data_IF_713447863701
#
_entry.id   IF_713447863701
#
_cell.length_a   1.000
_cell.length_b   1.000
_cell.length_c   1.000
_cell.angle_alpha   90.00
_cell.angle_beta   90.00
_cell.angle_gamma   90.00
#
_symmetry.space_group_name_H-M   'P 1'
#
loop_
_entity.id
_entity.type
_entity.pdbx_description
1 polymer ?
#
# COMPACT_ATOMS: atom_id res chain seq x y z
N UNK A 1 16.24 -21.80 37.96
CA UNK A 1 15.93 -20.61 37.41
C UNK A 1 16.84 -21.39 36.39
N UNK A 2 15.88 -21.68 35.47
CA UNK A 2 16.67 -21.16 33.80
C UNK A 2 17.21 -20.24 32.82
N UNK A 3 17.99 -20.16 32.98
CA UNK A 3 18.55 -18.89 32.07
C UNK A 3 17.49 -18.87 30.48
N UNK A 4 16.46 -17.98 30.12
CA UNK A 4 16.26 -17.65 28.54
C UNK A 4 17.00 -17.62 27.88
N UNK A 5 18.10 -18.48 27.34
CA UNK A 5 18.02 -18.26 26.07
C UNK A 5 17.80 -17.09 24.71
N UNK A 6 17.63 -15.82 24.74
CA UNK A 6 17.19 -14.90 23.72
C UNK A 6 18.30 -15.29 22.78
N UNK A 7 18.54 -16.00 22.23
CA UNK A 7 19.79 -16.54 21.20
C UNK A 7 19.27 -15.53 19.36
N UNK A 8 20.10 -14.49 19.33
CA UNK A 8 19.68 -13.39 18.27
C UNK A 8 20.14 -14.90 17.20
N UNK A 9 18.68 -15.21 16.60
CA UNK A 9 19.18 -16.08 15.02
C UNK A 9 19.71 -15.33 13.77
N UNK A 10 21.04 -15.69 13.58
CA UNK A 10 21.39 -15.18 12.62
C UNK A 10 21.23 -15.62 11.61
N UNK A 11 20.60 -15.66 10.22
CA UNK A 11 20.59 -16.77 9.24
C UNK A 11 21.16 -15.61 8.02
N UNK A 12 22.13 -16.49 7.72
CA UNK A 12 22.90 -16.03 6.33
C UNK A 12 22.21 -16.64 4.99
N UNK A 13 22.18 -15.85 4.40
CA UNK A 13 21.18 -16.20 2.92
C UNK A 13 22.19 -16.02 1.90
N UNK A 14 23.14 -16.60 1.36
CA UNK A 14 23.92 -16.73 0.00
C UNK A 14 23.09 -17.26 -0.72
N UNK A 15 23.28 -16.51 -2.15
CA UNK A 15 22.53 -16.98 -3.51
C UNK A 15 24.04 -16.66 -4.50
N UNK A 16 24.47 -18.44 -4.36
CA UNK A 16 25.12 -18.43 -5.59
C UNK A 16 24.59 -19.33 -6.99
N UNK A 17 23.00 -18.45 -7.26
CA UNK A 17 22.42 -19.51 -8.24
C UNK A 17 22.09 -17.86 -9.21
N UNK A 18 22.23 -17.82 -10.36
CA UNK A 18 22.16 -16.66 -11.66
C UNK A 18 20.42 -17.52 -11.83
N UNK A 19 19.18 -16.63 -11.10
CA UNK A 19 18.19 -16.92 -11.13
C UNK A 19 17.77 -16.30 -12.31
N UNK A 20 17.93 -17.21 -13.38
CA UNK A 20 17.44 -16.94 -15.12
C UNK A 20 15.77 -16.78 -14.73
N UNK A 21 14.59 -15.68 -14.76
CA UNK A 21 13.69 -15.18 -14.31
C UNK A 21 13.10 -15.08 -15.55
N UNK A 22 11.83 -15.40 -16.04
CA UNK A 22 10.96 -15.21 -17.36
C UNK A 22 10.65 -13.76 -17.28
N UNK A 23 10.48 -13.23 -18.37
CA UNK A 23 10.00 -12.03 -18.38
C UNK A 23 8.28 -11.79 -17.50
N UNK A 24 7.71 -12.44 -17.19
CA UNK A 24 6.43 -12.53 -16.70
C UNK A 24 6.80 -12.92 -14.99
N UNK A 25 7.73 -13.71 -15.07
CA UNK A 25 8.44 -13.73 -13.35
C UNK A 25 9.05 -12.37 -13.25
N UNK A 26 9.54 -11.77 -14.01
CA UNK A 26 10.17 -10.50 -13.40
C UNK A 26 9.31 -9.32 -13.79
N UNK A 27 7.80 -9.29 -14.48
CA UNK A 27 6.59 -8.33 -14.20
C UNK A 27 6.15 -8.52 -13.16
N UNK A 28 5.62 -9.87 -12.30
CA UNK A 28 4.87 -10.42 -11.42
C UNK A 28 6.11 -9.74 -10.07
N UNK A 29 7.43 -9.52 -10.40
CA UNK A 29 8.27 -9.08 -8.99
C UNK A 29 8.10 -7.47 -8.89
N UNK A 30 8.15 -7.30 -10.28
CA UNK A 30 8.34 -5.68 -10.17
C UNK A 30 6.39 -5.40 -9.67
N UNK A 31 5.24 -5.41 -10.48
CA UNK A 31 4.27 -5.19 -10.30
C UNK A 31 3.07 -5.50 -9.20
N UNK A 32 3.77 -6.83 -8.22
CA UNK A 32 3.25 -6.98 -7.23
C UNK A 32 2.36 -6.20 -6.50
N UNK A 33 3.13 -5.24 -5.75
CA UNK A 33 2.87 -4.45 -5.03
C UNK A 33 1.59 -3.33 -5.48
N UNK A 34 1.85 -3.28 -6.14
CA UNK A 34 0.67 -2.31 -6.91
C UNK A 34 -0.45 -3.17 -7.49
N UNK A 35 -0.27 -4.06 -7.83
CA UNK A 35 -1.49 -5.26 -8.11
C UNK A 35 -2.36 -5.19 -6.63
N UNK A 36 -1.43 -6.00 -5.77
CA UNK A 36 -2.15 -5.42 -4.48
C UNK A 36 -2.79 -4.12 -4.04
N UNK A 37 -2.33 -3.21 -4.26
CA UNK A 37 -2.82 -1.96 -4.30
C UNK A 37 -4.25 -1.68 -4.89
N UNK A 38 -4.00 -1.88 -6.57
CA UNK A 38 -5.39 -2.14 -7.51
C UNK A 38 -6.44 -3.39 -6.73
N UNK A 39 -6.24 -4.45 -5.99
CA UNK A 39 -7.26 -5.36 -5.67
C UNK A 39 -7.91 -4.52 -4.59
N UNK A 40 -6.99 -3.81 -3.63
CA UNK A 40 -7.36 -3.02 -2.71
C UNK A 40 -8.23 -2.09 -2.67
N UNK A 41 -8.25 -1.25 -3.68
CA UNK A 41 -8.90 -0.09 -4.41
C UNK A 41 -10.10 -0.88 -4.61
N UNK A 42 -9.85 -1.79 -5.74
CA UNK A 42 -11.38 -2.47 -6.19
C UNK A 42 -12.46 -3.23 -5.26
N UNK A 43 -11.70 -3.61 -3.69
CA UNK A 43 -12.07 -4.51 -2.96
C UNK A 43 -13.61 -3.15 -2.15
N UNK A 44 -12.73 -2.01 -1.92
CA UNK A 44 -13.17 -1.23 -1.42
C UNK A 44 -14.55 -0.34 -2.17
N UNK A 45 -13.90 -0.25 -3.57
CA UNK A 45 -14.78 0.44 -3.78
C UNK A 45 -16.35 -0.54 -4.55
N UNK A 46 -15.94 -1.76 -4.82
CA UNK A 46 -17.05 -2.62 -4.54
C UNK A 46 -18.42 -2.48 -3.74
N UNK A 47 -17.65 -2.21 -2.26
CA UNK A 47 -18.07 -2.26 -1.21
C UNK A 47 -19.07 -0.84 -1.09
N UNK A 48 -18.46 0.30 -1.15
CA UNK A 48 -19.10 1.51 -1.86
C UNK A 48 -20.43 1.59 -2.64
N UNK A 49 -20.11 0.62 -4.11
CA UNK A 49 -20.88 0.68 -4.55
C UNK A 49 -22.23 -0.23 -4.40
N UNK A 50 -22.46 -1.41 -3.65
CA UNK A 50 -23.20 -2.35 -3.60
C UNK A 50 -24.27 -1.35 -2.59
N UNK A 51 -23.97 -0.42 -1.58
CA UNK A 51 -24.39 0.62 -0.99
C UNK A 51 -25.18 1.49 -2.17
N UNK A 52 -24.54 2.37 -2.95
CA UNK A 52 -24.75 3.45 -3.64
C UNK A 52 -25.38 2.73 -4.98
N UNK A 53 -25.64 1.44 -5.27
CA UNK A 53 -26.53 0.49 -6.11
C UNK A 53 -27.97 1.03 -6.21
N UNK A 54 -28.31 0.97 -5.11
CA UNK A 54 -29.62 1.55 -4.50
C UNK A 54 -29.82 3.27 -5.06
N UNK A 55 -29.38 3.79 -5.23
CA UNK A 55 -29.82 5.37 -6.04
C UNK A 55 -29.07 5.63 -7.24
N UNK A 56 -27.86 5.22 -7.43
CA UNK A 56 -26.57 5.36 -8.67
C UNK A 56 -26.22 3.78 -9.21
N UNK A 57 -26.61 3.17 -9.76
CA UNK A 57 -25.98 1.86 -9.90
C UNK A 57 -24.67 2.15 -11.28
N UNK A 58 -24.63 3.28 -11.46
CA UNK A 58 -23.11 3.59 -12.32
C UNK A 58 -22.00 4.22 -11.84
N UNK A 59 -22.20 4.63 -10.46
CA UNK A 59 -20.65 5.24 -10.13
C UNK A 59 -19.75 4.27 -10.25
N UNK A 60 -18.32 4.12 -10.00
CA UNK A 60 -17.32 3.41 -10.05
C UNK A 60 -17.72 2.63 -11.41
N UNK A 61 -18.38 2.46 -11.96
CA UNK A 61 -18.67 1.59 -13.03
C UNK A 61 -17.13 1.44 -13.86
N UNK A 62 -16.45 2.91 -14.41
CA UNK A 62 -15.73 3.13 -15.66
C UNK A 62 -14.13 3.11 -14.60
N UNK A 63 -14.44 3.80 -12.95
CA UNK A 63 -13.09 3.62 -12.49
C UNK A 63 -12.54 1.78 -12.20
N UNK A 64 -13.75 0.88 -11.51
CA UNK A 64 -13.73 -0.55 -12.00
C UNK A 64 -12.99 -1.01 -13.26
N UNK A 65 -13.88 -0.57 -14.18
CA UNK A 65 -13.23 -1.14 -15.77
C UNK A 65 -12.21 -0.70 -16.01
N UNK A 66 -11.30 0.81 -15.75
CA UNK A 66 -9.98 1.20 -15.42
C UNK A 66 -9.11 0.30 -15.04
N UNK A 67 -9.49 -0.34 -13.67
CA UNK A 67 -8.65 -0.57 -13.15
C UNK A 67 -8.32 -1.94 -13.55
N UNK A 68 -9.55 -2.71 -13.91
CA UNK A 68 -9.22 -4.24 -14.68
C UNK A 68 -8.46 -4.22 -16.00
N UNK A 69 -8.76 -3.21 -16.80
CA UNK A 69 -7.45 -2.71 -17.80
C UNK A 69 -6.05 -2.40 -17.46
N UNK A 70 -5.67 -1.74 -16.73
CA UNK A 70 -4.34 -1.34 -16.23
C UNK A 70 -4.00 -2.67 -15.21
N UNK A 71 -4.90 -3.64 -14.35
CA UNK A 71 -4.21 -5.19 -13.88
C UNK A 71 -3.99 -5.83 -14.72
N UNK A 72 -5.09 -5.48 -16.57
CA UNK A 72 -4.10 -6.74 -17.26
C UNK A 72 -2.70 -6.79 -17.77
N UNK A 73 -2.55 -5.42 -18.04
CA UNK A 73 -1.03 -5.21 -18.30
C UNK A 73 -0.30 -5.02 -17.75
N UNK A 74 0.01 -5.12 -16.31
CA UNK A 74 0.37 -5.72 -15.28
C UNK A 74 1.44 -7.03 -15.08
N UNK A 75 1.04 -8.24 -16.00
CA UNK A 75 1.82 -8.99 -16.88
C UNK A 75 3.19 -8.76 -17.49
N UNK A 76 2.89 -7.83 -17.82
CA UNK A 76 3.79 -7.56 -19.11
C UNK A 76 5.00 -5.83 -18.80
N UNK A 77 5.78 -6.15 -18.64
CA UNK A 77 6.83 -4.33 -18.53
C UNK A 77 6.58 -3.73 -19.85
N UNK A 78 6.70 -4.21 -21.11
CA UNK A 78 6.74 -3.20 -21.97
C UNK A 78 4.82 -3.24 -22.02
N UNK A 79 3.87 -3.90 -21.79
CA UNK A 79 2.51 -3.23 -21.77
C UNK A 79 2.18 -2.02 -20.86
N UNK A 80 2.60 -2.45 -19.45
CA UNK A 80 2.88 -1.77 -18.18
C UNK A 80 3.46 -0.60 -18.53
N UNK A 81 4.79 -0.14 -19.29
CA UNK A 81 5.06 1.04 -19.66
C UNK A 81 4.23 1.82 -20.71
N UNK A 82 3.91 1.23 -21.77
CA UNK A 82 2.81 1.58 -22.20
C UNK A 82 1.63 2.09 -22.02
N UNK A 83 0.91 1.70 -20.85
CA UNK A 83 -0.10 2.15 -20.20
C UNK A 83 0.49 3.49 -18.85
N UNK A 84 1.45 3.48 -18.37
CA UNK A 84 2.01 4.55 -17.61
C UNK A 84 1.10 5.43 -17.56
N UNK A 85 0.94 6.10 -18.34
CA UNK A 85 0.23 7.49 -18.26
C UNK A 85 -0.84 7.49 -17.90
N UNK A 86 -1.92 6.52 -17.86
CA UNK A 86 -3.05 6.34 -17.52
C UNK A 86 -3.04 6.34 -15.73
N UNK A 87 -2.00 6.21 -14.89
CA UNK A 87 -2.14 6.16 -13.82
C UNK A 87 -2.68 7.62 -13.11
N UNK A 88 -2.17 8.63 -13.61
CA UNK A 88 -2.35 9.83 -12.91
C UNK A 88 -4.31 10.26 -13.42
N UNK A 89 -4.42 9.57 -14.79
CA UNK A 89 -5.86 9.58 -14.88
C UNK A 89 -6.82 8.77 -14.07
N UNK A 90 -6.33 7.66 -13.60
CA UNK A 90 -7.10 6.60 -12.87
C UNK A 90 -7.12 7.26 -11.84
N UNK A 91 -6.53 7.85 -10.97
CA UNK A 91 -5.96 8.75 -9.66
C UNK A 91 -7.18 9.76 -9.94
N UNK A 92 -7.84 10.60 -10.30
CA UNK A 92 -8.29 11.67 -11.20
C UNK A 92 -9.74 11.26 -11.28
N UNK A 93 -9.58 10.03 -11.86
CA UNK A 93 -10.94 9.22 -12.31
C UNK A 93 -11.83 9.07 -10.73
N UNK A 94 -10.96 8.12 -9.56
CA UNK A 94 -11.32 7.72 -8.54
C UNK A 94 -11.63 8.93 -7.50
N UNK A 95 -10.99 9.97 -8.23
CA UNK A 95 -11.62 10.97 -6.99
C UNK A 95 -12.50 12.04 -7.02
N UNK A 96 -12.86 11.80 -8.66
CA UNK A 96 -13.60 12.39 -9.47
C UNK A 96 -15.27 11.96 -9.09
N UNK A 97 -15.48 10.13 -8.89
CA UNK A 97 -16.47 9.51 -8.32
C UNK A 97 -16.18 9.33 -7.07
N UNK A 98 -15.30 9.43 -6.03
CA UNK A 98 -15.67 9.74 -4.49
C UNK A 98 -16.51 11.07 -4.51
N UNK A 99 -16.09 12.06 -5.31
CA UNK A 99 -16.91 13.06 -4.82
C UNK A 99 -18.55 13.07 -4.82
N UNK A 100 -18.59 12.54 -6.27
CA UNK A 100 -20.05 12.33 -6.48
C UNK A 100 -20.43 11.14 -5.54
N UNK A 101 -19.95 10.05 -4.84
CA UNK A 101 -20.32 9.28 -4.47
C UNK A 101 -20.56 9.96 -2.91
N UNK A 102 -20.15 11.15 -2.44
CA UNK A 102 -19.94 12.02 -1.17
C UNK A 102 -21.64 12.95 -1.22
N UNK A 103 -21.69 13.55 -2.06
CA UNK A 103 -23.07 14.11 -2.76
C UNK A 103 -24.20 13.57 -2.59
N UNK A 104 -24.26 12.21 -3.20
CA UNK A 104 -25.51 11.31 -3.03
C UNK A 104 -25.75 10.72 -1.87
N UNK A 105 -24.64 10.38 -1.03
CA UNK A 105 -24.74 10.15 0.24
C UNK A 105 -25.01 10.67 1.34
N UNK A 106 -24.81 12.23 1.30
CA UNK A 106 -25.43 13.25 1.73
C UNK A 106 -26.58 13.63 1.63
N UNK A 107 -27.05 13.13 1.06
CA UNK A 107 -28.60 13.87 0.43
C UNK A 107 -29.48 12.36 0.85
N UNK A 108 -28.96 10.91 0.34
CA UNK A 108 -29.59 9.56 0.91
C UNK A 108 -29.78 10.04 2.29
N UNK A 109 -28.67 10.78 3.42
CA UNK A 109 -28.86 10.57 4.99
C UNK A 109 -29.65 11.92 5.19
N UNK A 110 -29.83 12.78 4.40
CA UNK A 110 -30.64 13.87 4.39
C UNK A 110 -32.87 13.48 4.67
N UNK A 111 -32.24 12.48 3.79
CA UNK A 111 -33.97 11.75 3.15
C UNK A 111 -34.63 11.06 4.16
N UNK A 112 -33.68 10.56 5.27
CA UNK A 112 -34.64 10.00 6.33
C UNK A 112 -34.55 8.46 5.72
N UNK A 113 -34.23 7.96 4.48
CA UNK A 113 -33.90 6.34 4.49
C UNK A 113 -32.89 5.86 5.04
N UNK A 114 -32.20 6.35 5.45
CA UNK A 114 -31.27 5.93 6.72
C UNK A 114 -31.74 5.55 7.87
N UNK A 115 -33.16 5.29 7.90
CA UNK A 115 -33.96 5.52 9.24
C UNK A 115 -33.61 4.45 10.19
N UNK A 116 -33.39 3.30 9.89
CA UNK A 116 -33.16 2.04 10.41
C UNK A 116 -31.71 1.68 10.69
N UNK A 117 -31.40 1.22 12.33
CA UNK A 117 -30.20 1.15 12.88
C UNK A 117 -29.59 0.12 12.02
N UNK A 118 -29.65 -0.72 11.03
CA UNK A 118 -29.26 -1.66 10.27
C UNK A 118 -28.09 -0.53 8.64
N UNK A 119 -29.28 0.38 8.16
CA UNK A 119 -29.24 1.48 7.43
C UNK A 119 -27.61 2.11 8.15
N UNK A 120 -28.21 2.64 9.16
CA UNK A 120 -27.17 3.51 10.22
C UNK A 120 -25.81 3.38 10.00
N UNK A 121 -25.74 1.86 10.62
CA UNK A 121 -24.51 1.04 10.50
C UNK A 121 -23.73 0.85 9.17
N UNK A 122 -24.53 0.58 7.94
CA UNK A 122 -23.84 0.42 6.53
C UNK A 122 -23.69 1.93 6.12
N UNK A 123 -24.36 2.75 6.74
CA UNK A 123 -24.16 4.02 6.31
C UNK A 123 -22.48 4.41 6.87
N UNK A 124 -22.66 4.38 8.05
CA UNK A 124 -21.30 4.63 8.94
C UNK A 124 -20.20 4.06 8.36
N UNK A 125 -19.81 2.71 7.69
CA UNK A 125 -19.19 1.56 7.51
C UNK A 125 -18.87 2.39 5.93
N UNK A 126 -19.65 2.96 5.06
CA UNK A 126 -19.44 3.76 4.05
C UNK A 126 -18.99 4.98 4.01
N UNK A 127 -19.13 5.46 4.75
CA UNK A 127 -18.45 6.59 5.32
C UNK A 127 -16.91 6.28 5.58
N UNK A 128 -16.49 5.66 6.13
CA UNK A 128 -15.22 4.90 6.48
C UNK A 128 -14.22 4.40 5.43
N UNK A 129 -14.91 3.79 4.91
CA UNK A 129 -14.19 3.06 3.37
C UNK A 129 -14.20 4.58 2.37
N UNK A 130 -14.98 5.17 2.25
CA UNK A 130 -14.81 6.60 1.68
C UNK A 130 -13.42 6.99 1.83
N UNK A 131 -13.73 7.58 3.25
CA UNK A 131 -12.09 7.93 3.79
C UNK A 131 -11.07 7.45 3.58
N UNK A 132 -11.17 6.16 3.90
CA UNK A 132 -10.08 4.86 3.72
C UNK A 132 -9.45 5.02 1.94
N UNK A 133 -10.20 5.26 1.10
CA UNK A 133 -9.46 5.48 -0.09
C UNK A 133 -9.15 6.77 -0.34
N UNK A 134 -9.96 8.62 0.09
CA UNK A 134 -9.30 9.05 0.16
C UNK A 134 -8.12 9.66 0.76
N UNK A 135 -7.86 8.80 2.35
CA UNK A 135 -6.83 9.70 2.80
C UNK A 135 -5.60 8.67 2.49
N UNK A 136 -5.86 7.39 2.30
CA UNK A 136 -5.28 6.15 2.73
C UNK A 136 -4.49 5.28 1.33
N UNK A 137 -5.44 5.15 0.00
CA UNK A 137 -4.96 4.64 -0.75
C UNK A 137 -4.76 5.23 -1.73
N UNK A 138 -5.22 6.47 -1.55
CA UNK A 138 -4.43 7.43 -2.77
C UNK A 138 -3.19 8.12 -2.98
N UNK A 139 -3.10 8.45 -1.77
CA UNK A 139 -1.53 8.62 -1.38
C UNK A 139 -0.83 7.37 -1.30
N UNK A 140 -0.83 6.07 -1.32
CA UNK A 140 0.14 5.16 -1.39
C UNK A 140 -0.13 4.78 -3.07
N UNK A 141 -1.33 5.34 -3.64
CA UNK A 141 -1.46 5.00 -5.24
C UNK A 141 -0.45 6.21 -5.78
N UNK A 142 -0.12 7.15 -5.44
CA UNK A 142 0.75 8.53 -5.76
C UNK A 142 2.20 7.89 -5.33
N UNK A 143 2.42 7.49 -4.50
CA UNK A 143 3.79 6.81 -4.48
C UNK A 143 4.49 5.24 -4.89
N UNK A 144 3.66 4.78 -4.95
CA UNK A 144 3.94 3.72 -6.02
C UNK A 144 3.64 3.96 -7.85
N UNK A 145 2.82 4.82 -8.08
CA UNK A 145 2.69 5.21 -9.50
C UNK A 145 4.24 5.87 -9.75
N UNK A 146 4.60 6.69 -8.43
CA UNK A 146 6.10 7.27 -8.63
C UNK A 146 7.21 6.15 -8.52
N UNK A 147 7.16 5.52 -8.12
CA UNK A 147 8.00 4.46 -7.50
C UNK A 147 8.39 3.83 -8.77
N UNK A 148 7.20 3.24 -9.83
CA UNK A 148 7.21 2.43 -11.21
C UNK A 148 7.85 3.44 -12.11
N UNK A 149 6.84 4.64 -11.82
CA UNK A 149 7.77 5.42 -13.36
C UNK A 149 9.29 5.90 -13.20
N UNK A 150 9.71 5.74 -11.75
CA UNK A 150 11.41 5.78 -11.62
C UNK A 150 11.77 4.49 -11.84
N UNK A 151 11.47 3.21 -11.42
CA UNK A 151 12.21 2.00 -11.70
C UNK A 151 12.37 1.95 -13.20
N UNK A 152 11.06 1.76 -13.49
CA UNK A 152 10.62 1.65 -15.03
C UNK A 152 11.93 2.46 -16.18
N UNK A 153 11.89 3.48 -15.57
CA UNK A 153 12.86 5.03 -16.27
C UNK A 153 14.43 4.79 -16.44
N UNK A 154 14.74 3.70 -15.15
CA UNK A 154 16.18 3.58 -15.12
C UNK A 154 16.85 2.65 -15.33
N UNK A 155 18.02 1.94 -15.75
CA UNK A 155 18.55 1.34 -16.22
C UNK A 155 18.92 0.15 -15.01
N UNK A 156 18.44 -1.17 -14.86
CA UNK A 156 18.40 -2.42 -13.94
C UNK A 156 19.40 -2.37 -12.61
N UNK A 157 20.33 -1.47 -12.45
CA UNK A 157 22.00 -1.06 -12.16
C UNK A 157 22.11 0.47 -11.64
N UNK A 158 20.50 1.15 -11.92
CA UNK A 158 21.08 2.11 -11.27
C UNK A 158 20.43 2.41 -9.51
N UNK A 159 21.63 3.58 -9.77
CA UNK A 159 21.80 3.90 -8.01
C UNK A 159 21.21 5.18 -7.94
N UNK A 160 20.22 5.28 -7.29
CA UNK A 160 19.52 6.70 -7.13
C UNK A 160 19.71 6.91 -5.56
N UNK A 161 19.81 8.26 -5.69
CA UNK A 161 19.95 8.93 -3.96
C UNK A 161 18.58 9.45 -3.66
N UNK A 162 18.29 9.30 -2.42
CA UNK A 162 17.18 8.75 -1.97
C UNK A 162 17.02 10.41 -0.56
N UNK A 163 16.33 10.92 -0.55
CA UNK A 163 16.08 11.56 1.08
C UNK A 163 14.98 10.65 2.08
N UNK A 164 16.05 10.69 3.22
CA UNK A 164 15.78 9.62 4.12
C UNK A 164 14.21 9.80 4.73
N UNK A 165 13.90 11.25 4.57
CA UNK A 165 12.58 11.79 5.36
C UNK A 165 11.51 11.19 4.56
N UNK A 166 11.73 11.42 3.20
CA UNK A 166 10.71 11.34 2.16
C UNK A 166 10.20 9.38 2.09
N UNK A 167 11.63 9.15 1.94
CA UNK A 167 11.48 7.24 2.18
C UNK A 167 10.35 6.66 3.22
N UNK A 168 10.68 7.40 4.37
CA UNK A 168 10.42 7.20 5.76
C UNK A 168 9.11 7.41 5.59
N UNK A 169 8.33 8.42 5.28
CA UNK A 169 7.52 9.27 5.32
C UNK A 169 6.24 8.41 4.30
N UNK A 170 7.10 7.86 2.79
CA UNK A 170 6.40 6.96 2.01
C UNK A 170 6.02 5.31 2.52
N UNK A 171 7.42 5.23 3.16
CA UNK A 171 7.15 4.00 3.60
C UNK A 171 5.84 3.66 5.04
N UNK A 172 6.08 4.64 5.54
CA UNK A 172 4.67 4.88 6.69
C UNK A 172 3.20 5.15 6.27
N UNK A 173 3.44 5.51 5.22
CA UNK A 173 2.24 5.43 4.50
C UNK A 173 1.87 4.50 4.04
N UNK A 174 2.32 3.84 3.08
CA UNK A 174 2.20 2.70 2.10
C UNK A 174 1.88 1.67 4.10
N UNK A 175 2.40 1.41 4.74
CA UNK A 175 2.30 0.46 6.11
C UNK A 175 1.10 0.80 6.68
N UNK A 176 1.01 1.67 6.62
CA UNK A 176 -0.50 2.00 7.04
C UNK A 176 -1.94 1.70 6.58
N UNK A 177 -1.89 1.99 4.93
CA UNK A 177 -2.55 1.42 4.32
C UNK A 177 -2.71 0.01 4.33
N UNK A 178 -1.51 -0.97 4.02
CA UNK A 178 -2.10 -2.20 3.80
C UNK A 178 -2.48 -2.68 5.32
N UNK A 179 -2.33 -2.08 6.71
CA UNK A 179 -2.95 -2.51 7.84
C UNK A 179 -4.16 -2.81 8.10
N UNK A 180 -4.87 -2.03 7.79
CA UNK A 180 -6.26 -1.08 7.38
C UNK A 180 -6.84 -2.36 6.90
N UNK A 181 -6.41 -3.42 6.08
CA UNK A 181 -7.22 -4.76 5.28
C UNK A 181 -6.98 -5.73 5.85
N UNK A 182 -6.13 -5.75 7.23
CA UNK A 182 -6.12 -7.17 8.15
C UNK A 182 -6.53 -7.01 9.33
N UNK A 183 -6.60 -8.70 9.50
CA UNK A 183 -7.66 -9.18 10.43
C UNK A 183 -6.97 -9.55 11.54
N UNK A 184 -5.55 -9.55 11.60
CA UNK A 184 -4.46 -9.80 12.73
C UNK A 184 -3.57 -8.85 13.67
N UNK A 185 -4.17 -7.37 12.87
CA UNK A 185 -3.25 -6.94 13.96
C UNK A 185 -4.81 -5.29 13.94
N UNK A 186 -4.53 -4.21 14.70
CA UNK A 186 -5.57 -3.53 14.98
C UNK A 186 -4.55 -2.65 13.97
N UNK A 187 -3.64 -1.86 14.10
CA UNK A 187 -3.20 -1.20 13.19
C UNK A 187 -1.41 -0.87 13.58
N UNK A 188 -0.76 -0.34 12.63
CA UNK A 188 0.78 -0.37 12.60
C UNK A 188 0.82 1.04 13.24
N UNK A 189 2.12 1.08 14.16
CA UNK A 189 2.43 2.73 14.49
C UNK A 189 4.16 2.84 14.65
N UNK A 190 4.72 3.94 14.52
CA UNK A 190 5.84 4.01 14.36
C UNK A 190 7.15 4.43 15.40
N UNK A 191 6.26 4.20 16.91
CA UNK A 191 6.83 3.80 17.82
C UNK A 191 6.09 3.73 18.83
N UNK A 192 7.18 3.11 20.29
CA UNK A 192 6.64 2.81 21.16
C UNK A 192 5.63 4.03 21.93
N UNK A 193 6.41 5.07 21.97
CA UNK A 193 5.01 6.15 22.46
C UNK A 193 4.06 6.50 21.72
N UNK A 194 4.02 6.10 20.42
CA UNK A 194 2.55 6.41 19.74
C UNK A 194 1.25 5.24 19.63
N UNK A 195 1.64 3.92 20.34
CA UNK A 195 1.11 2.85 20.94
C UNK A 195 -0.08 3.08 21.67
N UNK A 196 -1.08 2.81 21.34
CA UNK A 196 -2.64 3.33 21.86
C UNK A 196 -2.98 1.79 22.53
N UNK A 197 -3.25 1.42 21.67
CA UNK A 197 -3.59 -0.20 21.53
C UNK A 197 -2.76 -1.07 21.91
N UNK A 198 -2.79 -2.16 22.61
CA UNK A 198 -1.41 -3.13 22.98
C UNK A 198 -1.79 -3.73 21.72
N UNK A 199 -2.79 -4.26 21.17
CA UNK A 199 -2.48 -4.82 19.70
C UNK A 199 -1.80 -4.35 18.71
N UNK A 200 -1.51 -3.25 18.77
CA UNK A 200 -0.49 -2.05 17.45
C UNK A 200 0.59 -2.88 17.29
N UNK A 201 0.95 -3.34 15.79
CA UNK A 201 2.22 -3.72 15.90
C UNK A 201 3.24 -2.08 15.88
N UNK A 202 4.44 -2.07 16.34
CA UNK A 202 5.63 -1.67 16.60
C UNK A 202 6.25 -1.71 15.12
N UNK A 203 6.53 -0.27 14.37
CA UNK A 203 7.75 -0.63 13.43
C UNK A 203 8.31 0.26 13.21
N UNK A 204 9.68 -0.03 13.95
CA UNK A 204 10.77 1.25 14.14
C UNK A 204 11.68 1.01 12.59
N UNK A 205 11.89 2.32 12.16
CA UNK A 205 12.49 2.30 10.45
C UNK A 205 13.35 2.89 10.49
N UNK A 206 14.89 2.40 10.18
CA UNK A 206 15.64 3.63 10.13
C UNK A 206 16.56 3.43 8.67
N UNK A 207 16.79 4.74 8.14
CA UNK A 207 17.42 4.78 7.02
C UNK A 207 18.77 6.08 7.03
N UNK A 208 19.81 4.79 6.81
CA UNK A 208 20.90 5.89 7.28
C UNK A 208 21.88 5.69 5.97
N UNK A 209 22.27 6.60 5.16
CA UNK A 209 23.70 6.66 4.33
C UNK A 209 24.51 7.16 4.85
N UNK A 210 26.10 7.21 3.88
CA UNK A 210 26.94 8.09 3.97
C UNK A 210 26.39 9.92 3.97
N UNK A 211 25.79 9.99 3.23
CA UNK A 211 25.08 11.73 3.52
C UNK A 211 24.35 11.94 4.40
N UNK A 212 24.28 13.17 5.52
CA UNK A 212 23.40 13.17 6.39
C UNK A 212 21.65 13.55 5.73
N UNK A 213 20.76 13.35 5.80
CA UNK A 213 19.20 13.02 5.32
C UNK A 213 19.46 12.65 4.29
N UNK A 214 20.50 11.98 3.61
CA UNK A 214 20.15 10.81 2.27
C UNK A 214 21.03 9.36 2.05
N UNK A 215 20.52 8.67 1.32
CA UNK A 215 20.85 7.03 1.11
C UNK A 215 21.05 7.10 0.02
N UNK A 216 21.63 6.53 -0.67
CA UNK A 216 21.88 6.03 -2.15
C UNK A 216 21.82 4.59 -2.36
N UNK A 217 21.15 4.33 -2.72
CA UNK A 217 20.81 2.59 -3.29
C UNK A 217 19.90 2.28 -4.56
N UNK A 218 20.24 1.17 -5.11
CA UNK A 218 19.19 0.26 -5.99
C UNK A 218 17.76 0.80 -5.62
N UNK A 219 17.37 1.42 -6.36
CA UNK A 219 15.28 1.46 -6.59
C UNK A 219 14.36 0.40 -5.80
N UNK A 220 15.01 -1.21 -6.37
CA UNK A 220 13.89 -2.16 -5.85
C UNK A 220 14.02 -2.32 -4.12
N UNK A 221 15.19 -1.79 -3.64
CA UNK A 221 15.25 -1.98 -2.62
C UNK A 221 14.49 -1.09 -1.59
N UNK A 222 13.63 -0.43 -2.00
CA UNK A 222 12.46 0.16 -1.14
C UNK A 222 11.42 -0.93 -1.52
N UNK A 223 10.88 -2.21 -2.28
CA UNK A 223 10.41 -2.96 -3.05
C UNK A 223 10.69 -3.98 -1.48
N UNK A 224 11.98 -4.66 -1.62
CA UNK A 224 12.48 -5.56 -0.58
C UNK A 224 12.14 -5.14 0.41
N UNK A 225 12.82 -3.83 1.32
CA UNK A 225 12.02 -3.10 2.42
C UNK A 225 10.89 -3.81 3.03
N UNK A 226 10.04 -2.93 2.01
CA UNK A 226 8.38 -3.01 2.83
C UNK A 226 8.06 -4.74 2.42
N UNK A 227 8.86 -5.68 1.69
CA UNK A 227 8.21 -7.12 1.56
C UNK A 227 8.93 -7.55 2.95
N UNK A 228 10.01 -7.52 3.13
CA UNK A 228 10.46 -8.24 4.45
C UNK A 228 9.94 -7.62 5.79
N UNK A 229 9.35 -6.40 5.51
CA UNK A 229 8.46 -5.64 6.92
C UNK A 229 7.57 -6.38 6.90
N UNK A 230 6.44 -6.81 5.64
CA UNK A 230 4.96 -7.45 4.95
C UNK A 230 5.16 -8.78 5.72
N UNK A 231 6.45 -9.59 5.38
CA UNK A 231 6.20 -10.57 5.94
C UNK A 231 6.74 -10.89 7.25
N UNK A 232 7.45 -9.97 7.86
CA UNK A 232 8.03 -10.28 9.10
C UNK A 232 6.14 -9.92 10.29
N UNK A 233 5.46 -9.07 9.45
CA UNK A 233 4.63 -8.41 10.27
C UNK A 233 3.26 -9.91 10.12
N UNK A 234 3.24 -10.38 9.26
CA UNK A 234 2.59 -11.73 8.95
C UNK A 234 2.63 -13.00 10.18
N UNK A 235 3.95 -12.96 10.25
CA UNK A 235 4.38 -14.18 11.38
C UNK A 235 4.78 -13.56 12.67
N UNK A 236 4.55 -12.20 13.06
CA UNK A 236 4.70 -11.57 14.70
C UNK A 236 3.21 -11.77 14.99
N UNK A 237 3.31 -11.72 16.14
CA UNK A 237 1.99 -11.78 17.27
C UNK A 237 1.65 -10.19 17.61
N UNK A 238 0.40 -10.47 17.59
CA UNK A 238 -0.21 -8.62 17.99
C UNK A 238 0.37 -8.03 18.94
N UNK A 239 0.86 -7.01 18.90
CA UNK A 239 1.31 -6.05 19.71
C UNK A 239 3.06 -5.88 19.70
N UNK A 240 3.31 -7.07 18.54
CA UNK A 240 5.02 -7.37 18.78
C UNK A 240 6.00 -5.99 17.85
N UNK A 241 7.12 -6.27 18.03
CA UNK A 241 7.81 -5.27 17.04
C UNK A 241 8.53 -5.48 16.57
N UNK A 242 8.93 -4.68 14.75
CA UNK A 242 9.36 -4.93 13.76
C UNK A 242 10.82 -3.92 13.79
N UNK A 243 11.78 -3.88 14.06
CA UNK A 243 12.96 -3.03 13.71
C UNK A 243 13.31 -3.32 12.08
N UNK A 244 13.36 -2.35 11.23
CA UNK A 244 13.88 -2.40 10.32
C UNK A 244 15.11 -1.30 9.59
N UNK A 245 15.99 -1.99 9.00
CA UNK A 245 17.19 -0.79 9.26
C UNK A 245 17.81 -0.86 7.65
N UNK A 246 17.57 0.07 6.62
CA UNK A 246 18.68 0.15 5.52
C UNK A 246 19.66 1.40 5.50
N UNK A 247 20.97 0.52 5.11
CA UNK A 247 22.11 1.01 5.80
C UNK A 247 23.12 1.12 4.70
N UNK A 248 23.52 2.17 4.06
CA UNK A 248 24.46 1.87 3.14
C UNK A 248 26.28 2.48 3.43
N UNK A 249 27.12 1.61 4.17
CA UNK A 249 28.24 1.79 4.47
C UNK A 249 29.68 2.22 4.47
N UNK A 250 30.00 2.29 2.86
CA UNK A 250 30.34 2.76 1.52
C UNK A 250 30.71 1.40 0.57
#
# INVERSE_FOLDING_TARGET
>A
MQENDTGTVIKTISFDVNLQLTEEEKARLIFHTFTNLLNVVLDVIGKCRVFLNMVDGSIFEKTMKLISEIGKSLKSIPDTLAQLYRFPFLKEQILAEIKQAKVIFTELEKSGTCASSAAKSISKQTWKDIYYIERTLLPFFDIRSKELSQGLSQPDNAWVMYQTKTLLHDLQTILIGVAQGSSIVSGIVFSKAQRTNPSDMVVEIEYKGLNEGCIHFPPVFQDVMRDLIMNARKYSFAGGVINAKMMNDG
#
